data_IF_645279358557
#
_entry.id   IF_645279358557
#
_cell.length_a   1.000
_cell.length_b   1.000
_cell.length_c   1.000
_cell.angle_alpha   90.00
_cell.angle_beta   90.00
_cell.angle_gamma   90.00
#
_symmetry.space_group_name_H-M   'P 1'
#
loop_
_entity.id
_entity.type
_entity.pdbx_description
1 polymer ?
#
# COMPACT_ATOMS: atom_id res chain seq x y z
N UNK A 1 -44.45 -29.49 13.32
CA UNK A 1 -44.63 -28.35 14.48
C UNK A 1 -43.07 -28.23 14.47
N UNK A 2 -42.43 -27.15 14.10
CA UNK A 2 -43.32 -25.41 13.81
C UNK A 2 -42.09 -24.53 12.99
N UNK A 3 -41.43 -23.89 12.01
CA UNK A 3 -40.61 -23.53 11.68
C UNK A 3 -40.55 -22.09 12.78
N UNK A 4 -39.52 -21.26 12.80
CA UNK A 4 -39.60 -20.28 13.22
C UNK A 4 -38.16 -19.80 13.35
N UNK A 5 -38.56 -19.18 12.05
CA UNK A 5 -36.62 -17.59 11.60
C UNK A 5 -36.73 -17.13 12.23
N UNK A 6 -35.37 -16.55 12.36
CA UNK A 6 -35.00 -15.37 13.26
C UNK A 6 -35.17 -14.23 12.38
N UNK A 7 -36.30 -13.23 11.97
CA UNK A 7 -35.76 -12.18 10.73
C UNK A 7 -35.91 -11.16 11.20
N UNK A 8 -34.53 -10.28 11.73
CA UNK A 8 -35.08 -8.30 12.21
C UNK A 8 -34.16 -8.20 11.59
N UNK A 9 -34.11 -6.91 11.07
CA UNK A 9 -35.29 -6.00 10.47
C UNK A 9 -34.54 -5.13 9.50
N UNK A 10 -35.43 -5.16 8.49
CA UNK A 10 -34.98 -3.82 7.40
C UNK A 10 -35.24 -2.37 7.90
N UNK A 11 -34.46 -1.97 8.29
CA UNK A 11 -34.61 -0.19 8.01
C UNK A 11 -34.94 0.10 6.81
N UNK A 12 -36.11 0.52 6.60
CA UNK A 12 -36.45 1.53 5.35
C UNK A 12 -36.46 2.62 5.72
N UNK A 13 -35.76 3.38 4.87
CA UNK A 13 -35.53 5.08 4.68
C UNK A 13 -36.65 5.49 4.06
N UNK A 14 -37.81 6.06 4.16
CA UNK A 14 -38.98 6.87 3.45
C UNK A 14 -38.42 8.42 2.78
N UNK A 15 -38.49 8.06 2.12
CA UNK A 15 -38.32 9.60 1.01
C UNK A 15 -39.22 10.86 1.51
N UNK A 16 -38.81 11.92 1.78
CA UNK A 16 -39.17 13.27 1.11
C UNK A 16 -38.43 14.34 0.84
N UNK A 17 -39.09 14.91 -0.53
CA UNK A 17 -37.99 16.02 -1.17
C UNK A 17 -38.17 17.53 -0.49
N UNK A 18 -36.88 18.00 -0.40
CA UNK A 18 -36.73 19.65 -0.23
C UNK A 18 -36.57 19.71 -1.13
N UNK A 19 -37.60 20.72 -1.75
CA UNK A 19 -37.13 21.46 -2.89
C UNK A 19 -36.68 22.87 -2.51
N UNK A 20 -35.67 22.76 -3.03
CA UNK A 20 -34.81 24.29 -2.70
C UNK A 20 -34.53 25.11 -3.83
N UNK A 21 -35.37 26.10 -3.89
CA UNK A 21 -35.46 27.07 -5.41
C UNK A 21 -34.09 27.42 -6.02
N UNK A 22 -34.18 27.04 -7.55
CA UNK A 22 -34.17 27.77 -8.79
C UNK A 22 -33.12 29.02 -8.53
N UNK A 23 -31.62 28.64 -8.57
CA UNK A 23 -30.91 29.94 -9.30
C UNK A 23 -30.26 29.98 -10.62
N UNK A 24 -30.82 30.36 -11.87
CA UNK A 24 -30.66 30.96 -13.14
C UNK A 24 -28.91 31.16 -13.34
N UNK A 25 -28.32 29.45 -13.52
CA UNK A 25 -26.68 29.59 -14.10
C UNK A 25 -27.26 29.51 -15.53
N UNK A 26 -26.48 29.98 -16.57
CA UNK A 26 -26.52 30.04 -18.19
C UNK A 26 -26.20 28.33 -18.23
N UNK A 27 -25.93 27.49 -18.82
CA UNK A 27 -25.60 26.58 -19.71
C UNK A 27 -24.38 27.22 -20.09
N UNK A 28 -23.05 26.87 -18.75
CA UNK A 28 -21.62 27.02 -19.37
C UNK A 28 -21.52 25.90 -20.48
N UNK A 29 -21.24 26.22 -21.78
CA UNK A 29 -20.56 25.43 -22.61
C UNK A 29 -19.64 24.27 -21.91
N UNK A 30 -19.81 22.74 -22.19
CA UNK A 30 -18.90 21.63 -22.44
C UNK A 30 -17.67 22.31 -22.24
N UNK A 31 -16.47 22.36 -21.45
CA UNK A 31 -15.44 22.57 -21.77
C UNK A 31 -15.02 20.58 -22.64
N UNK A 32 -14.37 21.07 -23.69
CA UNK A 32 -13.76 20.19 -24.51
C UNK A 32 -13.48 18.61 -23.13
N UNK A 33 -14.15 17.62 -23.57
CA UNK A 33 -13.82 15.65 -23.11
C UNK A 33 -11.54 15.99 -22.91
N UNK A 34 -11.26 16.05 -22.16
CA UNK A 34 -9.49 15.63 -21.81
C UNK A 34 -9.49 14.68 -22.82
N UNK A 35 -8.46 14.66 -23.82
CA UNK A 35 -7.92 13.67 -24.81
C UNK A 35 -7.59 12.81 -24.31
N UNK A 36 -8.09 11.15 -23.98
CA UNK A 36 -7.63 10.24 -23.47
C UNK A 36 -6.37 9.91 -24.10
N UNK A 37 -5.63 10.42 -23.31
CA UNK A 37 -3.84 9.69 -23.82
C UNK A 37 -3.84 8.75 -23.62
N UNK A 38 -4.49 7.28 -23.70
CA UNK A 38 -4.40 5.98 -23.78
C UNK A 38 -3.14 5.58 -24.54
N UNK A 39 -1.89 5.54 -23.69
CA UNK A 39 -0.59 4.84 -24.48
C UNK A 39 -1.08 3.49 -25.37
N UNK A 40 -0.79 3.29 -26.45
CA UNK A 40 -1.71 2.25 -27.65
C UNK A 40 -0.42 1.36 -27.46
N UNK A 41 0.37 1.19 -26.50
CA UNK A 41 1.45 0.37 -26.63
C UNK A 41 1.31 -0.71 -25.09
N UNK A 42 0.89 -1.54 -24.99
CA UNK A 42 0.88 -2.63 -23.76
C UNK A 42 2.76 -2.00 -22.88
N UNK A 43 2.74 -1.05 -21.61
CA UNK A 43 3.93 -1.09 -20.79
C UNK A 43 4.35 -2.46 -21.05
N UNK A 44 5.49 -2.85 -20.65
CA UNK A 44 6.25 -4.04 -20.25
C UNK A 44 6.03 -3.33 -18.71
N UNK A 45 5.72 -4.41 -18.25
CA UNK A 45 5.11 -4.56 -16.74
C UNK A 45 5.89 -4.43 -15.57
N UNK A 46 7.36 -3.56 -16.22
CA UNK A 46 8.27 -3.71 -15.00
C UNK A 46 9.02 -2.35 -15.22
N UNK A 47 8.40 -2.08 -16.43
CA UNK A 47 9.19 -0.17 -16.08
C UNK A 47 8.47 0.68 -15.04
N UNK A 48 9.46 0.78 -14.47
CA UNK A 48 9.04 2.43 -13.60
C UNK A 48 7.94 3.48 -14.72
N UNK A 49 6.37 3.60 -14.02
CA UNK A 49 5.61 4.54 -14.65
C UNK A 49 6.74 5.66 -14.46
N UNK A 50 5.78 6.60 -15.47
CA UNK A 50 5.98 8.06 -15.14
C UNK A 50 5.12 8.46 -13.67
N UNK A 51 5.64 9.73 -13.28
CA UNK A 51 5.15 10.08 -11.60
C UNK A 51 3.69 10.60 -12.22
N UNK A 52 3.01 11.13 -12.90
CA UNK A 52 1.60 11.14 -13.54
C UNK A 52 1.02 10.22 -13.90
N UNK A 53 1.36 9.09 -14.12
CA UNK A 53 0.39 7.73 -14.61
C UNK A 53 -0.24 7.34 -14.03
N UNK A 54 -1.67 7.65 -14.38
CA UNK A 54 -2.56 6.29 -13.60
C UNK A 54 -2.36 4.86 -14.15
N UNK A 55 -2.31 4.10 -13.05
CA UNK A 55 -2.42 2.81 -14.11
C UNK A 55 -3.78 2.45 -13.20
N UNK A 56 -4.43 1.35 -13.95
CA UNK A 56 -5.52 0.88 -13.63
C UNK A 56 -4.89 -0.57 -12.96
N UNK A 57 -6.15 -1.12 -12.12
CA UNK A 57 -5.66 -2.09 -11.34
C UNK A 57 -5.09 -3.44 -11.45
N UNK A 58 -5.17 -3.89 -13.03
CA UNK A 58 -4.51 -5.16 -13.40
C UNK A 58 -3.35 -4.47 -13.73
N UNK A 59 -2.84 -3.52 -14.22
CA UNK A 59 -1.46 -2.63 -14.44
C UNK A 59 -0.64 -2.46 -12.94
N UNK A 60 -1.53 -1.98 -11.51
CA UNK A 60 -1.04 -1.88 -10.37
C UNK A 60 -0.52 -3.52 -9.38
N UNK A 61 -1.22 -4.37 -10.24
CA UNK A 61 -1.35 -5.81 -9.22
C UNK A 61 0.15 -6.36 -10.34
N UNK A 62 -0.04 -6.01 -11.45
CA UNK A 62 1.60 -6.57 -12.36
C UNK A 62 2.53 -5.98 -11.67
N UNK A 63 2.97 -4.73 -11.75
CA UNK A 63 3.78 -3.79 -11.49
C UNK A 63 4.58 -4.54 -10.27
N UNK A 64 3.82 -4.76 -9.37
CA UNK A 64 3.66 -5.46 -7.75
C UNK A 64 4.29 -6.70 -7.93
N UNK A 65 4.00 -7.34 -8.76
CA UNK A 65 4.74 -9.03 -9.04
C UNK A 65 6.10 -8.36 -9.69
N UNK A 66 6.76 -7.16 -10.32
CA UNK A 66 7.95 -7.02 -11.03
C UNK A 66 8.97 -6.79 -9.66
N UNK A 67 7.98 -5.43 -8.98
CA UNK A 67 8.98 -4.93 -7.86
C UNK A 67 9.46 -5.83 -6.91
N UNK A 68 8.77 -6.69 -6.77
CA UNK A 68 8.99 -8.32 -5.53
C UNK A 68 9.97 -9.16 -5.95
N UNK A 69 10.32 -9.16 -7.48
CA UNK A 69 11.11 -9.90 -8.37
C UNK A 69 12.59 -8.73 -8.08
N UNK A 70 12.25 -7.41 -8.38
CA UNK A 70 13.54 -6.69 -8.16
C UNK A 70 14.25 -6.53 -7.14
N UNK A 71 13.82 -6.91 -6.17
CA UNK A 71 14.88 -6.45 -4.75
C UNK A 71 15.92 -6.97 -5.02
N UNK A 72 16.99 -5.92 -4.84
CA UNK A 72 18.67 -6.40 -4.41
C UNK A 72 18.24 -7.21 -3.77
N UNK A 73 19.28 -8.56 -4.38
CA UNK A 73 19.57 -9.61 -3.09
C UNK A 73 20.05 -9.04 -1.90
N UNK A 74 19.56 -9.66 -0.94
CA UNK A 74 20.05 -9.01 0.63
C UNK A 74 21.29 -10.08 1.10
N UNK A 75 22.15 -9.04 1.55
CA UNK A 75 23.44 -9.60 2.45
C UNK A 75 23.72 -9.45 3.82
N UNK A 76 24.68 -10.14 4.31
CA UNK A 76 25.01 -9.91 6.02
C UNK A 76 25.34 -8.67 5.86
N UNK A 77 25.50 -7.59 6.90
CA UNK A 77 25.96 -6.62 7.15
C UNK A 77 26.24 -6.90 8.96
N UNK A 78 27.93 -6.98 9.58
CA UNK A 78 28.38 -6.52 10.42
C UNK A 78 27.37 -5.00 11.00
N UNK A 79 27.09 -4.82 12.31
CA UNK A 79 25.96 -3.50 12.58
C UNK A 79 26.55 -3.09 13.60
N UNK A 80 27.80 -4.10 14.31
CA UNK A 80 28.37 -3.50 15.43
C UNK A 80 28.17 -4.02 16.78
N UNK A 81 28.97 -3.68 17.98
CA UNK A 81 28.56 -4.26 18.54
C UNK A 81 27.40 -3.50 20.17
N UNK A 82 26.45 -4.07 20.58
CA UNK A 82 25.06 -3.08 21.22
C UNK A 82 25.84 -3.30 22.69
N UNK A 83 25.43 -2.17 23.71
CA UNK A 83 25.35 -2.40 25.19
C UNK A 83 24.12 -3.00 25.46
N UNK A 84 23.15 -3.37 24.94
CA UNK A 84 21.67 -3.77 25.32
C UNK A 84 21.14 -4.17 24.27
N UNK A 85 20.22 -5.69 24.17
CA UNK A 85 19.36 -5.98 23.33
C UNK A 85 17.97 -5.18 23.07
N UNK A 86 18.29 -3.71 23.98
CA UNK A 86 16.89 -2.87 23.21
C UNK A 86 17.81 -2.17 22.46
N UNK A 87 18.97 -1.72 21.65
CA UNK A 87 19.65 -0.90 21.17
C UNK A 87 19.68 -2.05 20.08
N UNK A 88 19.83 -2.89 19.93
CA UNK A 88 19.84 -4.21 18.91
C UNK A 88 18.67 -3.97 18.09
N UNK A 89 17.62 -4.19 18.86
CA UNK A 89 15.90 -4.12 18.67
C UNK A 89 15.65 -2.75 17.88
N UNK A 90 16.05 -1.25 18.28
CA UNK A 90 15.77 -0.15 17.57
C UNK A 90 16.65 -0.10 16.20
N UNK A 91 17.55 0.11 16.41
CA UNK A 91 18.61 -0.63 15.28
C UNK A 91 17.67 -1.62 14.11
N UNK A 92 17.12 -2.82 14.53
CA UNK A 92 17.08 -3.72 13.48
C UNK A 92 15.18 -3.09 13.34
N UNK A 93 14.46 -2.19 14.00
CA UNK A 93 13.09 -1.76 13.46
C UNK A 93 13.51 -0.77 12.73
N UNK A 94 14.41 0.38 12.60
CA UNK A 94 14.96 1.85 11.68
C UNK A 94 14.59 0.92 10.60
N UNK A 95 15.94 -0.06 10.46
CA UNK A 95 16.27 -0.90 9.14
C UNK A 95 15.47 -1.56 8.83
N UNK A 96 14.07 -1.97 9.19
CA UNK A 96 13.05 -2.19 8.60
C UNK A 96 13.65 -4.14 8.00
N UNK A 97 14.00 -4.21 9.72
CA UNK A 97 14.71 -5.92 9.26
C UNK A 97 13.29 -7.03 9.39
N UNK A 98 13.48 -7.51 9.12
CA UNK A 98 12.54 -8.69 9.31
C UNK A 98 12.32 -9.79 9.93
N UNK A 99 11.44 -11.08 10.41
CA UNK A 99 12.19 -12.07 10.76
C UNK A 99 12.92 -12.96 9.94
N UNK A 100 14.31 -13.50 11.29
CA UNK A 100 15.50 -14.20 10.64
C UNK A 100 16.44 -13.04 9.82
N UNK A 101 16.10 -12.00 9.86
CA UNK A 101 16.97 -11.25 9.11
C UNK A 101 17.98 -10.00 10.37
N UNK A 102 17.76 -10.41 11.61
CA UNK A 102 18.91 -10.15 12.16
C UNK A 102 19.65 -11.38 13.26
N UNK A 103 20.86 -11.39 13.77
CA UNK A 103 21.42 -12.01 14.62
C UNK A 103 22.46 -11.17 15.61
N UNK A 104 22.08 -11.45 17.23
CA UNK A 104 22.35 -11.18 17.57
C UNK A 104 23.09 -12.39 18.67
N UNK A 105 24.31 -12.06 19.61
CA UNK A 105 24.89 -12.68 20.63
C UNK A 105 25.37 -12.05 21.88
N UNK A 106 24.87 -12.75 23.07
CA UNK A 106 25.95 -11.99 24.50
C UNK A 106 27.45 -12.43 24.18
N UNK A 107 28.18 -11.61 24.18
CA UNK A 107 29.85 -11.90 24.19
C UNK A 107 30.15 -10.94 25.30
N UNK A 108 31.15 -11.15 26.11
CA UNK A 108 31.48 -9.84 26.79
C UNK A 108 31.10 -9.07 27.24
N UNK A 109 30.11 -8.92 28.00
CA UNK A 109 28.99 -7.70 27.83
C UNK A 109 28.31 -6.58 26.74
N UNK A 110 28.70 -7.50 25.64
CA UNK A 110 28.21 -6.71 24.48
C UNK A 110 27.22 -7.65 23.67
N UNK A 111 26.63 -6.72 22.45
CA UNK A 111 26.21 -7.21 21.72
C UNK A 111 26.15 -7.21 20.48
N UNK A 112 27.47 -7.80 19.97
CA UNK A 112 27.75 -8.28 18.34
C UNK A 112 26.70 -8.25 17.47
N UNK A 113 26.19 -7.47 16.46
CA UNK A 113 24.71 -7.88 15.59
C UNK A 113 24.81 -7.63 14.27
N UNK A 114 24.62 -8.49 13.58
CA UNK A 114 24.59 -8.53 11.79
C UNK A 114 22.86 -8.49 11.70
N UNK A 115 22.69 -7.39 10.30
CA UNK A 115 22.02 -7.61 9.72
C UNK A 115 21.60 -7.65 8.28
N UNK A 116 20.53 -8.46 7.83
CA UNK A 116 20.13 -8.97 6.43
C UNK A 116 19.22 -8.04 5.75
N UNK A 117 19.96 -7.02 4.58
CA UNK A 117 19.06 -5.79 4.09
C UNK A 117 19.97 -5.77 2.53
#
# INVERSE_FOLDING_TARGET
MEVTMNRHRTLTLAAAPIALLIGLAAPAAAADDPVSSTPKTPRAVCDKPANDAVLTAEEGIALRQCSRAQAAPKTWHWMGNYGSVYDVANAANGGGIGAGEVITQYLNGLYPTFMFY
#
